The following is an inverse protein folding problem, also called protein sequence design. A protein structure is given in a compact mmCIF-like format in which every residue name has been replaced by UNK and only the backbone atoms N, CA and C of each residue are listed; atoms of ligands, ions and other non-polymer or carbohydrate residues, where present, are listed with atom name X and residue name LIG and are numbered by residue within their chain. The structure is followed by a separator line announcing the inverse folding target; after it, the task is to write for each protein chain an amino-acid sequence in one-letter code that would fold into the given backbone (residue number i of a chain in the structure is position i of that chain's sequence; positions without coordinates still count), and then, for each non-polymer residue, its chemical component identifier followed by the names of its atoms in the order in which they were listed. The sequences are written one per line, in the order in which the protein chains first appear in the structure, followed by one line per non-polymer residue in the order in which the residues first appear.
data_IF_730378209752
#
_entry.id   IF_730378209752
#
_cell.length_a   1.000
_cell.length_b   1.000
_cell.length_c   1.000
_cell.angle_alpha   90.00
_cell.angle_beta   90.00
_cell.angle_gamma   90.00
#
_symmetry.space_group_name_H-M   'P 1'
#
loop_
_entity.id
_entity.type
_entity.pdbx_description
1 polymer ?
#
# COMPACT_ATOMS: atom_id res chain seq x y z
N UNK A 1 2.59 -35.72 -30.58
CA UNK A 1 2.32 -36.35 -29.06
C UNK A 1 3.62 -36.15 -28.37
N UNK A 2 4.71 -36.40 -29.09
CA UNK A 2 5.68 -36.57 -28.33
C UNK A 2 6.03 -34.96 -27.56
N UNK A 3 5.87 -33.84 -28.54
CA UNK A 3 6.11 -32.74 -27.53
C UNK A 3 4.91 -32.34 -26.76
N UNK A 4 3.83 -32.76 -26.90
CA UNK A 4 2.84 -32.86 -25.53
C UNK A 4 3.23 -33.25 -24.23
N UNK A 5 3.49 -34.67 -24.56
CA UNK A 5 4.60 -35.20 -23.00
C UNK A 5 5.40 -34.60 -22.78
N UNK A 6 6.39 -33.83 -23.23
CA UNK A 6 7.29 -33.77 -22.77
C UNK A 6 6.74 -31.78 -22.08
N UNK A 7 6.27 -31.42 -22.84
CA UNK A 7 5.27 -30.21 -22.30
C UNK A 7 4.65 -30.53 -20.78
N UNK A 8 4.11 -31.16 -20.95
CA UNK A 8 3.40 -32.27 -19.38
C UNK A 8 4.34 -32.42 -18.41
N UNK A 9 5.41 -33.15 -19.15
CA UNK A 9 6.42 -33.37 -17.89
C UNK A 9 7.28 -32.40 -17.22
N UNK A 10 7.35 -31.50 -17.72
CA UNK A 10 7.81 -30.23 -17.48
C UNK A 10 7.07 -29.60 -16.75
N UNK A 11 5.94 -29.24 -17.16
CA UNK A 11 5.16 -28.69 -15.49
C UNK A 11 5.04 -29.58 -14.58
N UNK A 12 4.91 -31.05 -14.17
CA UNK A 12 4.82 -31.84 -13.52
C UNK A 12 6.59 -31.68 -12.30
N UNK A 13 7.49 -31.52 -13.06
CA UNK A 13 8.78 -31.23 -12.41
C UNK A 13 8.80 -29.99 -12.04
N UNK A 14 7.74 -28.98 -12.80
CA UNK A 14 7.52 -27.25 -11.86
C UNK A 14 6.50 -27.19 -10.66
N UNK A 15 5.81 -28.53 -11.02
CA UNK A 15 5.10 -28.65 -9.56
C UNK A 15 5.47 -29.16 -8.46
N UNK A 16 6.11 -30.46 -8.47
CA UNK A 16 6.96 -31.26 -7.83
C UNK A 16 8.27 -31.15 -7.44
N UNK A 17 9.15 -30.33 -8.01
CA UNK A 17 10.46 -29.92 -7.55
C UNK A 17 10.72 -28.65 -7.52
N UNK A 18 11.12 -28.16 -6.61
CA UNK A 18 11.44 -27.09 -5.73
C UNK A 18 12.89 -26.30 -6.37
N UNK A 19 13.80 -27.42 -6.65
CA UNK A 19 14.62 -26.34 -6.69
C UNK A 19 15.19 -26.52 -8.40
N UNK A 20 13.78 -27.48 -9.34
CA UNK A 20 14.08 -26.93 -10.73
C UNK A 20 13.08 -26.10 -10.56
N UNK A 21 12.17 -25.68 -9.93
CA UNK A 21 11.00 -24.43 -10.10
C UNK A 21 12.34 -23.29 -10.03
N UNK A 22 12.79 -23.04 -8.85
CA UNK A 22 13.51 -21.80 -8.62
C UNK A 22 14.99 -21.71 -9.56
N UNK A 23 15.09 -22.91 -10.23
CA UNK A 23 16.39 -22.55 -11.24
C UNK A 23 15.36 -22.05 -12.80
N UNK A 24 14.36 -22.37 -13.02
CA UNK A 24 13.31 -21.90 -14.01
C UNK A 24 13.23 -20.39 -13.94
N UNK A 25 12.98 -20.39 -12.34
CA UNK A 25 12.28 -19.07 -12.21
C UNK A 25 13.42 -17.93 -12.58
N UNK A 26 14.52 -18.36 -12.22
CA UNK A 26 15.82 -17.76 -12.72
C UNK A 26 16.21 -17.66 -13.88
N UNK A 27 16.10 -18.36 -14.74
CA UNK A 27 16.37 -18.48 -16.02
C UNK A 27 15.65 -17.55 -16.83
N UNK A 28 14.13 -17.31 -16.50
CA UNK A 28 12.86 -16.82 -17.23
C UNK A 28 13.07 -15.48 -16.81
N UNK A 29 13.72 -14.70 -15.73
CA UNK A 29 13.80 -13.36 -15.04
C UNK A 29 13.21 -13.60 -14.07
N UNK A 30 12.01 -14.77 -13.31
CA UNK A 30 10.96 -14.50 -12.21
C UNK A 30 12.08 -13.47 -11.23
N UNK A 31 13.23 -13.59 -10.85
CA UNK A 31 14.37 -13.37 -9.66
C UNK A 31 14.23 -11.97 -9.29
N UNK A 32 14.31 -11.11 -11.27
CA UNK A 32 14.29 -9.65 -11.36
C UNK A 32 13.21 -9.50 -10.89
N UNK A 33 11.75 -9.56 -11.71
CA UNK A 33 10.58 -9.38 -11.17
C UNK A 33 10.18 -9.66 -9.48
N UNK A 34 10.56 -10.41 -9.06
CA UNK A 34 10.76 -10.56 -7.06
C UNK A 34 10.94 -9.43 -6.56
N UNK A 35 12.44 -9.52 -6.97
CA UNK A 35 13.08 -8.11 -5.96
C UNK A 35 12.52 -7.16 -6.50
N UNK A 36 12.18 -6.69 -7.79
CA UNK A 36 11.30 -5.38 -8.25
C UNK A 36 10.19 -5.34 -7.14
N UNK A 37 9.31 -6.38 -6.85
CA UNK A 37 7.67 -6.28 -6.09
C UNK A 37 8.37 -6.26 -4.60
N UNK A 38 9.82 -7.06 -4.30
CA UNK A 38 10.10 -6.39 -2.79
C UNK A 38 10.35 -4.97 -2.52
N UNK A 39 11.32 -4.04 -4.02
CA UNK A 39 11.19 -2.55 -3.90
C UNK A 39 9.54 -1.97 -3.91
N UNK A 40 8.93 -2.39 -4.83
CA UNK A 40 7.52 -1.97 -3.94
C UNK A 40 6.97 -1.78 -3.15
N UNK A 41 7.02 -3.27 -2.55
CA UNK A 41 6.89 -3.37 -1.34
C UNK A 41 6.98 -2.51 0.06
N UNK A 42 8.19 -2.07 -0.12
CA UNK A 42 8.80 -1.18 0.63
C UNK A 42 8.73 0.40 0.55
N UNK A 43 8.17 0.62 -1.25
CA UNK A 43 7.72 1.84 -1.15
C UNK A 43 6.06 2.21 -0.73
N UNK A 44 5.63 0.73 -0.51
CA UNK A 44 4.08 1.20 -0.46
C UNK A 44 3.96 0.79 0.90
N UNK A 45 5.02 0.75 1.95
CA UNK A 45 5.13 1.10 3.70
C UNK A 45 5.51 2.41 3.78
N UNK A 46 6.65 3.02 2.78
CA UNK A 46 6.55 4.39 2.88
C UNK A 46 5.68 5.25 3.04
N UNK A 47 4.34 5.17 1.78
CA UNK A 47 3.62 5.75 1.16
C UNK A 47 2.29 5.68 2.44
N UNK A 48 2.13 4.47 3.36
CA UNK A 48 1.50 4.26 4.53
C UNK A 48 1.85 5.01 5.43
N UNK A 49 3.21 5.00 5.65
CA UNK A 49 3.58 6.14 6.89
C UNK A 49 3.38 7.57 6.50
N UNK A 50 3.71 8.03 5.41
CA UNK A 50 3.30 9.54 5.06
C UNK A 50 1.44 9.68 5.24
N UNK A 51 0.86 8.66 4.94
CA UNK A 51 -0.24 9.36 4.58
C UNK A 51 -1.38 9.31 5.98
N UNK A 52 -0.69 8.06 6.98
CA UNK A 52 -0.78 8.27 8.72
C UNK A 52 -0.18 9.86 9.14
N UNK A 53 0.76 10.04 9.04
CA UNK A 53 1.19 11.51 9.18
C UNK A 53 -0.01 12.64 8.89
N UNK A 54 0.32 12.30 7.63
CA UNK A 54 -1.28 13.31 7.29
C UNK A 54 -2.74 13.23 7.40
N UNK A 55 -3.25 12.30 7.78
CA UNK A 55 -4.45 12.06 8.68
C UNK A 55 -4.36 12.59 9.85
N UNK A 56 -3.14 12.36 10.89
CA UNK A 56 -3.02 12.73 12.07
C UNK A 56 -2.83 14.30 11.94
N UNK A 57 -2.29 14.93 10.62
CA UNK A 57 -2.50 16.57 11.05
C UNK A 57 -4.09 16.84 10.63
N UNK A 58 -4.46 16.12 9.54
CA UNK A 58 -6.00 16.66 9.49
C UNK A 58 -6.79 16.55 10.83
N UNK A 59 -6.73 15.44 11.32
CA UNK A 59 -7.32 15.67 12.56
C UNK A 59 -7.04 16.74 14.06
N UNK A 60 -5.61 17.27 13.48
CA UNK A 60 -5.49 17.89 14.50
C UNK A 60 -6.16 19.51 13.54
N UNK A 61 -5.94 19.58 12.42
CA UNK A 61 -6.99 20.89 11.75
C UNK A 61 -8.29 20.82 12.11
N UNK A 62 -9.05 19.78 12.36
CA UNK A 62 -10.20 19.42 12.46
C UNK A 62 -10.49 19.93 13.95
N UNK A 63 -9.85 19.73 14.86
CA UNK A 63 -9.89 20.32 16.19
C UNK A 63 -9.62 21.49 16.27
N UNK A 64 -8.80 21.88 15.42
CA UNK A 64 -8.69 23.64 15.53
C UNK A 64 -9.78 24.36 14.74
N UNK A 65 -10.77 23.61 13.94
CA UNK A 65 -11.62 24.70 13.34
C UNK A 65 -12.98 24.30 14.04
N UNK A 66 -12.85 23.39 15.25
CA UNK A 66 -13.74 23.21 16.30
C UNK A 66 -13.62 23.96 17.09
N UNK A 67 -12.21 24.32 17.60
CA UNK A 67 -12.43 25.77 18.19
C UNK A 67 -12.36 27.07 17.87
N UNK A 68 -12.26 27.30 16.77
CA UNK A 68 -12.30 28.77 16.10
C UNK A 68 -13.60 28.88 15.63
N UNK A 69 -14.90 27.68 15.28
CA UNK A 69 -16.11 27.61 15.32
C UNK A 69 -16.81 27.91 16.98
N UNK A 70 -16.58 27.41 17.58
CA UNK A 70 -16.67 27.90 19.06
C UNK A 70 -16.47 28.85 19.79
N UNK A 71 -15.38 29.68 19.31
CA UNK A 71 -15.03 30.86 20.30
C UNK A 71 -16.05 32.16 18.75
N UNK A 72 -16.35 31.33 17.74
CA UNK A 72 -17.33 32.34 17.07
C UNK A 72 -18.59 32.71 17.21
N UNK A 73 -19.32 31.38 17.34
CA UNK A 73 -20.61 31.19 17.82
C UNK A 73 -20.49 31.94 19.72
N UNK A 74 -19.73 31.75 20.17
CA UNK A 74 -19.86 32.81 21.39
C UNK A 74 -19.40 34.66 21.33
N UNK A 75 -18.43 34.90 20.43
CA UNK A 75 -18.73 36.51 19.97
C UNK A 75 -19.88 36.52 19.32
N UNK A 76 -20.71 35.63 18.61
CA UNK A 76 -22.02 35.76 17.97
C UNK A 76 -22.96 36.41 18.57
N UNK A 77 -22.89 35.25 19.95
CA UNK A 77 -24.18 35.13 21.29
C UNK A 77 -23.91 36.46 21.69
N UNK A 78 -22.61 37.19 21.78
CA UNK A 78 -22.64 38.49 22.76
C UNK A 78 -22.47 39.47 21.83
N UNK A 79 -22.75 39.85 20.82
CA UNK A 79 -23.00 40.88 19.77
C UNK A 79 -24.75 40.58 19.43
N UNK A 80 -25.41 39.30 19.53
CA UNK A 80 -26.73 39.38 19.39
C UNK A 80 -27.27 39.79 20.96
N UNK A 81 -26.60 39.94 22.05
CA UNK A 81 -27.26 40.16 23.38
C UNK A 81 -26.53 41.76 23.56
N UNK A 82 -25.78 42.72 23.02
CA UNK A 82 -25.36 43.82 22.87
C UNK A 82 -26.66 44.63 21.85
N UNK A 83 -27.23 44.50 20.80
CA UNK A 83 -28.17 44.59 19.94
C UNK A 83 -29.03 45.17 20.82
#
# INVERSE_FOLDING_TARGET
MAEADLKSRILELIEKDREFRLSVAGLVGLKEVLERLEEHDRKFEEILVTLREHSQRFEEHDRKFEEILTTLREHSQRFEEHD
#
